data_IF_924908675638
#
_entry.id   IF_924908675638
#
_cell.length_a   1.000
_cell.length_b   1.000
_cell.length_c   1.000
_cell.angle_alpha   90.00
_cell.angle_beta   90.00
_cell.angle_gamma   90.00
#
_symmetry.space_group_name_H-M   'P 1'
#
loop_
_entity.id
_entity.type
_entity.pdbx_description
1 polymer ?
#
# COMPACT_ATOMS: atom_id res chain seq x y z
N UNK A 1 13.58 -6.19 42.73
CA UNK A 1 14.75 -7.16 41.92
C UNK A 1 13.35 -7.06 40.86
N UNK A 2 13.95 -6.99 39.49
CA UNK A 2 13.61 -6.84 38.24
C UNK A 2 12.23 -7.75 38.10
N UNK A 3 11.54 -7.04 37.01
CA UNK A 3 10.09 -7.90 36.38
C UNK A 3 11.12 -8.40 34.84
N UNK A 4 10.83 -9.78 35.16
CA UNK A 4 11.45 -10.60 33.92
C UNK A 4 10.05 -10.51 33.50
N UNK A 5 9.94 -10.41 32.16
CA UNK A 5 9.27 -10.43 31.27
C UNK A 5 9.45 -11.30 30.33
N UNK A 6 8.44 -11.98 30.71
CA UNK A 6 8.78 -14.19 29.63
C UNK A 6 9.17 -13.62 28.34
N UNK A 7 9.66 -13.98 28.12
CA UNK A 7 10.23 -13.89 26.20
C UNK A 7 9.00 -13.73 25.24
N UNK A 8 8.06 -14.74 25.50
CA UNK A 8 7.29 -14.88 24.99
C UNK A 8 5.68 -13.39 25.04
N UNK A 9 5.81 -12.89 26.35
CA UNK A 9 5.11 -11.58 26.45
C UNK A 9 5.92 -10.29 25.46
N UNK A 10 7.13 -10.37 25.17
CA UNK A 10 7.64 -9.57 24.41
C UNK A 10 7.51 -9.32 22.98
N UNK A 11 7.71 -10.44 22.23
CA UNK A 11 7.34 -10.55 21.25
C UNK A 11 5.82 -10.39 20.56
N UNK A 12 4.82 -10.73 21.70
CA UNK A 12 3.63 -10.80 21.44
C UNK A 12 3.14 -9.00 21.41
N UNK A 13 3.67 -8.17 22.35
CA UNK A 13 4.01 -6.49 22.58
C UNK A 13 4.29 -6.25 20.91
N UNK A 14 5.70 -6.54 20.80
CA UNK A 14 6.55 -6.39 19.16
C UNK A 14 5.22 -6.31 18.36
N UNK A 15 4.42 -7.39 18.18
CA UNK A 15 3.69 -7.87 16.99
C UNK A 15 2.36 -6.82 17.49
N UNK A 16 1.17 -6.61 18.40
CA UNK A 16 0.31 -5.76 18.92
C UNK A 16 1.01 -4.38 18.27
N UNK A 17 1.99 -3.63 18.67
CA UNK A 17 2.53 -2.54 18.01
C UNK A 17 2.78 -2.73 16.68
N UNK A 18 3.18 -3.42 15.75
CA UNK A 18 3.23 -3.73 14.26
C UNK A 18 1.78 -3.37 14.04
N UNK A 19 0.83 -4.28 14.54
CA UNK A 19 -0.01 -3.74 14.16
C UNK A 19 -1.12 -3.21 14.57
N UNK A 20 -0.70 -2.12 15.31
CA UNK A 20 -1.55 -1.24 15.71
C UNK A 20 -0.55 0.22 14.67
N UNK A 21 0.46 0.01 14.04
CA UNK A 21 1.36 1.07 13.77
C UNK A 21 0.82 1.91 12.62
N UNK A 22 0.44 3.51 13.13
CA UNK A 22 -0.74 4.56 12.12
C UNK A 22 0.17 4.96 11.33
N UNK A 23 1.61 4.84 11.08
CA UNK A 23 2.63 5.56 9.86
C UNK A 23 3.33 3.82 9.32
N UNK A 24 3.97 4.49 8.21
CA UNK A 24 5.25 3.73 7.40
C UNK A 24 6.64 3.13 8.83
N UNK A 25 6.68 5.15 8.58
CA UNK A 25 8.04 4.58 9.80
C UNK A 25 7.64 3.82 10.72
N UNK A 26 6.75 4.19 11.21
CA UNK A 26 6.55 2.86 12.85
C UNK A 26 6.04 2.01 12.71
N UNK A 27 5.69 1.34 11.06
CA UNK A 27 5.09 0.21 11.10
C UNK A 27 6.34 -0.41 10.42
N UNK A 28 7.22 -0.02 9.81
CA UNK A 28 8.67 -0.56 9.53
C UNK A 28 9.42 -1.06 10.77
N UNK A 29 9.43 0.12 11.77
CA UNK A 29 10.17 0.13 12.94
C UNK A 29 10.03 -1.18 13.93
N UNK A 30 8.70 -0.81 13.91
CA UNK A 30 8.55 -2.06 14.71
C UNK A 30 8.29 -3.23 14.63
N UNK A 31 8.31 -3.87 12.92
CA UNK A 31 8.53 -4.99 11.98
C UNK A 31 9.78 -5.36 12.02
N UNK A 32 10.96 -4.28 12.21
CA UNK A 32 11.99 -4.18 12.61
C UNK A 32 12.78 -4.99 13.52
N UNK A 33 11.89 -4.33 14.88
CA UNK A 33 12.44 -5.21 16.25
C UNK A 33 11.87 -6.17 16.60
N UNK A 34 10.91 -6.43 16.13
CA UNK A 34 10.17 -7.84 16.18
C UNK A 34 10.44 -8.80 15.34
N UNK A 35 11.68 -8.31 13.90
CA UNK A 35 12.19 -9.67 13.51
C UNK A 35 13.72 -9.61 13.93
N UNK A 36 14.01 -8.41 14.88
CA UNK A 36 15.26 -8.69 16.15
C UNK A 36 14.76 -9.26 16.90
N UNK A 37 13.88 -9.02 17.56
CA UNK A 37 14.00 -10.31 18.74
C UNK A 37 13.06 -11.73 18.71
N UNK A 38 12.69 -11.96 17.38
CA UNK A 38 12.68 -13.05 16.96
C UNK A 38 14.07 -13.73 15.96
N UNK A 39 15.30 -13.14 16.46
CA UNK A 39 16.51 -13.35 15.54
C UNK A 39 16.47 -13.92 13.54
N UNK A 40 15.57 -13.52 13.43
CA UNK A 40 14.82 -13.74 11.95
C UNK A 40 15.74 -12.29 11.03
N UNK A 41 16.66 -13.18 10.29
CA UNK A 41 17.82 -12.53 9.97
C UNK A 41 16.58 -12.14 7.67
N UNK A 42 16.06 -10.72 7.80
CA UNK A 42 15.01 -10.68 6.80
C UNK A 42 15.54 -11.25 5.42
N UNK A 43 16.56 -11.14 5.12
CA UNK A 43 17.10 -11.15 4.20
C UNK A 43 17.58 -12.56 3.63
N UNK A 44 17.62 -13.77 4.64
CA UNK A 44 17.93 -14.92 4.33
C UNK A 44 16.72 -15.94 5.04
N UNK A 45 15.98 -15.43 5.75
CA UNK A 45 15.08 -16.25 6.50
C UNK A 45 14.22 -16.94 4.71
N UNK A 46 13.43 -17.95 5.78
CA UNK A 46 12.49 -18.87 5.13
C UNK A 46 11.21 -17.96 4.59
N UNK A 47 10.91 -17.67 3.41
CA UNK A 47 10.19 -17.11 2.65
C UNK A 47 9.03 -18.10 2.77
N UNK A 48 7.41 -17.92 2.48
CA UNK A 48 7.09 -16.50 3.24
C UNK A 48 7.72 -16.06 4.76
N UNK A 49 7.85 -14.70 5.27
CA UNK A 49 8.79 -14.64 6.31
C UNK A 49 7.58 -14.78 7.61
N UNK A 50 6.34 -14.94 7.24
CA UNK A 50 5.36 -14.86 8.18
C UNK A 50 5.28 -16.31 8.97
N UNK A 51 5.60 -17.43 8.24
CA UNK A 51 5.85 -19.20 8.67
C UNK A 51 7.18 -18.94 9.66
N UNK A 52 7.73 -18.29 9.63
CA UNK A 52 9.03 -18.52 11.23
C UNK A 52 8.34 -17.96 12.31
N UNK A 53 7.88 -16.63 11.85
CA UNK A 53 7.19 -16.18 13.04
C UNK A 53 6.45 -17.01 13.23
N UNK A 54 5.33 -16.95 13.06
CA UNK A 54 3.87 -17.74 13.48
C UNK A 54 4.69 -19.10 14.05
N UNK A 55 5.76 -19.59 13.95
CA UNK A 55 6.09 -20.74 14.57
C UNK A 55 6.55 -19.86 16.32
N UNK A 56 6.90 -18.82 16.53
CA UNK A 56 7.33 -17.74 18.16
C UNK A 56 6.16 -17.01 18.36
N UNK A 57 4.73 -17.23 17.47
CA UNK A 57 3.45 -16.22 17.52
C UNK A 57 2.69 -16.79 17.93
N UNK A 58 2.35 -17.56 18.77
CA UNK A 58 0.78 -18.32 18.39
C UNK A 58 -0.17 -17.80 19.74
N UNK A 59 -0.50 -16.56 19.69
CA UNK A 59 -1.74 -16.39 20.19
C UNK A 59 -3.13 -15.55 19.74
N UNK A 60 -4.00 -15.70 20.09
CA UNK A 60 -5.13 -15.59 19.46
C UNK A 60 -5.75 -14.61 18.49
N UNK A 61 -4.78 -13.19 18.78
CA UNK A 61 -5.02 -12.19 18.22
C UNK A 61 -4.22 -12.51 16.95
N UNK A 62 -3.23 -12.99 16.59
CA UNK A 62 -2.17 -13.07 15.56
C UNK A 62 -3.00 -14.57 14.58
N UNK A 63 -3.54 -15.48 15.53
CA UNK A 63 -3.85 -16.70 14.91
C UNK A 63 -5.35 -16.68 13.65
N UNK A 64 -5.77 -15.85 14.24
CA UNK A 64 -6.92 -15.60 12.80
C UNK A 64 -6.39 -14.44 11.50
N UNK A 65 -5.56 -13.86 11.78
CA UNK A 65 -4.53 -13.25 10.57
C UNK A 65 -3.48 -14.90 9.93
N UNK A 66 -2.90 -15.52 10.53
CA UNK A 66 -2.07 -16.55 9.85
C UNK A 66 -2.99 -17.90 9.29
N UNK A 67 -4.71 -17.44 9.81
CA UNK A 67 -5.13 -18.84 9.02
C UNK A 67 -5.76 -17.82 7.56
N UNK A 68 -5.35 -16.84 7.30
CA UNK A 68 -5.92 -16.22 6.32
C UNK A 68 -4.67 -15.92 5.27
N UNK A 69 -3.74 -15.88 5.63
CA UNK A 69 -2.32 -15.87 4.85
C UNK A 69 -2.31 -17.57 4.66
N UNK A 70 -2.48 -18.32 5.17
CA UNK A 70 -2.07 -19.52 4.72
C UNK A 70 -3.29 -20.46 3.89
N UNK A 71 -4.71 -19.63 4.14
CA UNK A 71 -5.16 -20.03 3.33
C UNK A 71 -5.11 -19.39 1.58
N UNK A 72 -4.80 -18.32 1.56
CA UNK A 72 -4.21 -17.39 0.49
C UNK A 72 -2.92 -18.21 -0.22
N UNK A 73 -2.13 -18.70 0.55
CA UNK A 73 -0.63 -19.20 0.47
C UNK A 73 -1.02 -20.25 -0.16
N UNK A 74 -2.18 -20.80 0.27
CA UNK A 74 -2.49 -22.89 -0.19
C UNK A 74 -3.14 -22.88 -1.76
N UNK A 75 -3.71 -21.78 -2.36
CA UNK A 75 -3.71 -21.28 -3.46
C UNK A 75 -2.94 -22.15 -4.40
N UNK A 76 -3.30 -22.68 -6.08
CA UNK A 76 -2.68 -24.20 -6.36
C UNK A 76 -1.68 -23.06 -7.60
N UNK A 77 -2.58 -21.87 -7.83
CA UNK A 77 -1.69 -20.97 -8.69
C UNK A 77 0.15 -20.24 -8.39
N UNK A 78 0.09 -20.38 -6.82
CA UNK A 78 1.84 -20.14 -6.14
C UNK A 78 2.25 -21.30 -6.27
N UNK A 79 1.80 -22.75 -6.41
CA UNK A 79 2.90 -23.66 -6.56
C UNK A 79 3.39 -23.99 -5.40
N UNK A 80 2.87 -23.82 -4.26
CA UNK A 80 3.04 -23.71 -2.74
C UNK A 80 4.55 -22.62 -2.90
N UNK A 81 5.01 -21.81 -3.15
CA UNK A 81 5.56 -20.51 -3.36
C UNK A 81 6.77 -21.05 -4.44
N UNK A 82 6.67 -21.95 -5.17
CA UNK A 82 7.84 -22.71 -6.36
C UNK A 82 7.69 -21.81 -7.53
N UNK A 83 6.21 -21.19 -8.36
CA UNK A 83 6.34 -20.37 -9.26
C UNK A 83 7.15 -19.76 -9.48
N UNK A 84 7.69 -18.81 -8.93
CA UNK A 84 8.83 -17.60 -8.89
C UNK A 84 10.41 -17.56 -8.22
N UNK A 85 10.48 -19.00 -7.53
CA UNK A 85 11.39 -19.35 -6.73
C UNK A 85 13.04 -18.80 -7.25
N UNK A 86 13.14 -18.74 -7.90
CA UNK A 86 14.24 -18.49 -8.68
C UNK A 86 14.62 -16.94 -9.03
N UNK A 87 13.47 -15.99 -9.12
CA UNK A 87 13.10 -14.58 -9.32
C UNK A 87 13.17 -13.86 -8.01
N UNK A 88 14.46 -13.06 -8.55
CA UNK A 88 14.46 -11.48 -8.26
C UNK A 88 13.57 -10.27 -9.20
N UNK A 89 12.78 -10.12 -8.30
CA UNK A 89 11.53 -8.66 -8.76
C UNK A 89 12.04 -7.53 -7.57
N UNK A 90 11.64 -6.09 -8.69
CA UNK A 90 11.43 -4.92 -8.36
C UNK A 90 10.76 -3.91 -8.54
N UNK A 91 10.37 -3.23 -7.02
CA UNK A 91 8.70 -2.73 -7.26
C UNK A 91 9.00 -1.09 -7.27
N UNK A 92 8.84 -0.67 -8.46
CA UNK A 92 8.84 0.95 -7.83
C UNK A 92 7.64 1.37 -7.47
N UNK A 93 7.79 1.74 -6.21
CA UNK A 93 6.25 2.84 -5.89
C UNK A 93 5.48 1.70 -4.52
N UNK A 94 5.58 2.31 -3.17
CA UNK A 94 4.66 1.72 -2.62
C UNK A 94 3.50 1.98 -2.38
N UNK A 95 3.07 2.92 -3.68
CA UNK A 95 1.17 2.87 -3.73
C UNK A 95 0.73 1.37 -3.88
N UNK A 96 -0.73 1.68 -3.57
CA UNK A 96 -1.79 0.18 -3.31
C UNK A 96 -1.42 -0.63 -4.59
N UNK A 97 -1.09 -0.38 -5.74
CA UNK A 97 -1.15 -1.61 -6.74
C UNK A 97 0.41 -2.11 -6.53
N UNK A 98 1.44 -0.97 -6.12
CA UNK A 98 2.91 -1.72 -6.42
C UNK A 98 3.08 -2.41 -4.45
N UNK A 99 2.20 -2.29 -3.66
CA UNK A 99 2.07 -3.43 -2.63
C UNK A 99 1.45 -4.35 -2.55
N UNK A 100 0.10 -4.38 -3.53
CA UNK A 100 -0.50 -5.47 -4.00
C UNK A 100 0.13 -6.73 -4.85
N UNK A 101 0.90 -5.87 -6.01
CA UNK A 101 1.86 -6.66 -6.41
C UNK A 101 2.98 -7.22 -5.82
N UNK A 102 3.48 -6.47 -4.85
CA UNK A 102 4.25 -6.93 -4.02
C UNK A 102 4.06 -8.23 -3.34
N UNK A 103 2.94 -8.16 -2.74
CA UNK A 103 2.00 -9.21 -1.93
C UNK A 103 1.98 -10.36 -2.78
N UNK A 104 1.84 -10.29 -3.71
CA UNK A 104 1.26 -11.47 -5.14
C UNK A 104 3.15 -12.30 -5.47
N UNK A 105 3.92 -11.54 -5.44
CA UNK A 105 5.34 -12.17 -6.05
C UNK A 105 5.49 -12.60 -5.20
N UNK A 106 5.92 -12.71 -3.46
CA UNK A 106 5.98 -12.92 -2.40
C UNK A 106 5.16 -14.77 -2.10
N UNK A 107 3.84 -14.27 -2.26
CA UNK A 107 3.44 -16.02 -2.65
C UNK A 107 3.44 -16.85 -3.76
N UNK A 108 3.94 -15.86 -4.68
CA UNK A 108 4.79 -17.09 -6.15
C UNK A 108 5.92 -17.33 -5.61
N UNK A 109 6.52 -16.67 -4.82
CA UNK A 109 7.97 -17.21 -3.83
C UNK A 109 9.22 -16.49 -4.65
N UNK A 110 8.75 -15.29 -5.40
CA UNK A 110 10.30 -14.56 -5.94
C UNK A 110 10.74 -14.02 -5.01
N UNK A 111 12.07 -13.25 -4.86
CA UNK A 111 12.82 -12.35 -4.14
C UNK A 111 11.91 -11.11 -4.71
N UNK A 112 11.59 -10.33 -2.96
CA UNK A 112 10.68 -8.92 -3.78
C UNK A 112 11.12 -8.11 -2.78
N UNK A 113 11.78 -7.10 -3.90
CA UNK A 113 12.62 -5.95 -3.01
C UNK A 113 11.43 -5.08 -3.86
N UNK A 114 11.65 -3.63 -2.95
CA UNK A 114 10.08 -2.72 -3.41
C UNK A 114 10.84 -1.18 -2.70
N UNK A 115 11.33 0.02 -3.72
CA UNK A 115 11.29 0.76 -3.13
C UNK A 115 10.62 2.15 -3.53
N UNK A 116 10.66 3.08 -3.10
CA UNK A 116 9.44 4.23 -2.58
C UNK A 116 10.57 5.53 -2.19
N UNK A 117 10.37 6.63 -2.72
CA UNK A 117 10.80 8.01 -2.88
C UNK A 117 10.67 8.17 -1.35
N UNK A 118 9.67 8.33 -1.11
CA UNK A 118 8.66 8.74 0.51
C UNK A 118 9.03 7.74 1.75
N UNK A 119 9.33 8.40 2.85
CA UNK A 119 9.19 7.91 4.04
C UNK A 119 7.65 7.46 5.19
N UNK A 120 6.32 8.57 4.16
CA UNK A 120 5.37 8.60 5.23
C UNK A 120 4.02 8.80 3.90
N UNK A 121 3.09 7.97 3.74
CA UNK A 121 2.20 7.95 3.39
C UNK A 121 1.21 8.87 4.06
N UNK A 122 1.01 10.17 3.11
CA UNK A 122 0.79 11.53 3.30
C UNK A 122 -0.77 12.05 2.54
N UNK A 123 -1.10 10.71 1.74
CA UNK A 123 -2.44 10.96 0.80
C UNK A 123 -3.29 10.68 1.52
N UNK A 124 -4.35 11.49 2.48
CA UNK A 124 -5.34 11.26 3.15
C UNK A 124 -6.56 10.72 2.44
N UNK A 125 -6.90 10.04 1.95
CA UNK A 125 -7.45 9.75 1.30
C UNK A 125 -8.83 8.58 1.62
N UNK A 126 -9.29 8.92 2.19
CA UNK A 126 -10.64 8.24 3.01
C UNK A 126 -10.60 7.52 4.42
N UNK A 127 -11.33 8.23 5.29
CA UNK A 127 -11.74 7.38 6.22
C UNK A 127 -12.96 6.52 6.47
N UNK A 128 -12.77 5.58 7.40
CA UNK A 128 -13.54 4.70 7.50
C UNK A 128 -12.89 3.17 8.48
N UNK A 129 -14.00 2.48 8.95
CA UNK A 129 -13.56 1.34 9.39
C UNK A 129 -13.52 0.43 8.10
N UNK A 130 -12.48 -0.55 8.12
CA UNK A 130 -12.84 -1.38 6.98
C UNK A 130 -14.08 -2.29 7.06
N UNK A 131 -14.81 -1.62 5.12
CA UNK A 131 -16.07 -2.38 5.35
C UNK A 131 -16.90 -2.79 6.32
N UNK A 132 -17.15 -1.78 7.01
CA UNK A 132 -18.28 -1.70 8.22
C UNK A 132 -19.38 -1.81 7.19
N UNK A 133 -20.34 -2.52 7.71
CA UNK A 133 -21.63 -2.23 7.50
C UNK A 133 -21.57 -1.97 5.68
N UNK A 134 -22.61 -0.85 5.18
CA UNK A 134 -22.77 -0.59 3.34
C UNK A 134 -21.19 -0.16 3.33
N UNK A 135 -19.96 0.36 4.17
CA UNK A 135 -19.25 1.11 3.64
C UNK A 135 -18.07 0.45 2.57
N UNK A 136 -18.14 0.73 1.22
CA UNK A 136 -17.45 0.32 -0.36
C UNK A 136 -16.20 0.58 -0.28
N UNK A 137 -15.71 1.61 0.34
CA UNK A 137 -14.79 2.51 0.28
C UNK A 137 -13.44 2.55 1.22
N UNK A 138 -12.28 2.90 1.31
CA UNK A 138 -10.80 2.75 2.39
C UNK A 138 -9.96 4.10 1.88
N UNK A 139 -9.41 4.45 3.31
CA UNK A 139 -8.31 5.36 2.55
C UNK A 139 -7.02 5.04 1.65
N UNK A 140 -6.46 5.85 0.58
CA UNK A 140 -5.58 5.43 -0.21
C UNK A 140 -4.08 5.18 1.51
N UNK A 141 -4.24 6.02 2.72
CA UNK A 141 -2.93 5.44 3.63
C UNK A 141 -3.46 4.51 3.95
N UNK A 142 -4.56 4.21 4.30
CA UNK A 142 -4.89 2.82 5.24
C UNK A 142 -5.14 1.55 4.77
N UNK A 143 -5.00 1.58 3.22
CA UNK A 143 -4.96 0.62 2.16
C UNK A 143 -3.38 0.53 2.16
N UNK A 144 -2.62 1.31 1.60
CA UNK A 144 -1.30 0.92 1.67
C UNK A 144 -0.88 0.79 2.61
N UNK A 145 -1.20 1.30 4.20
CA UNK A 145 -0.44 0.92 5.73
C UNK A 145 -1.00 -0.66 5.95
N UNK A 146 -2.09 -1.64 5.33
CA UNK A 146 -2.83 -2.76 5.52
C UNK A 146 -1.66 -3.69 4.37
N UNK A 147 -1.65 -3.15 3.23
CA UNK A 147 -0.80 -4.09 2.42
C UNK A 147 1.19 -4.00 2.66
N UNK A 148 1.24 -2.60 2.67
CA UNK A 148 2.24 -2.58 3.56
C UNK A 148 2.80 -3.89 4.67
N UNK A 149 2.28 -3.72 6.10
CA UNK A 149 2.21 -4.75 6.57
C UNK A 149 2.30 -6.28 6.15
N UNK A 150 0.84 -6.79 5.75
CA UNK A 150 1.03 -8.07 4.63
C UNK A 150 2.27 -8.01 3.83
N UNK A 151 2.51 -7.34 3.02
CA UNK A 151 3.96 -7.55 2.63
C UNK A 151 5.26 -7.88 3.31
N UNK A 152 5.37 -6.69 4.63
CA UNK A 152 6.47 -7.19 5.42
C UNK A 152 6.39 -8.70 5.84
N UNK A 153 5.45 -9.19 6.53
CA UNK A 153 5.49 -10.18 6.83
C UNK A 153 5.66 -11.43 5.41
N UNK A 154 5.17 -11.18 4.49
CA UNK A 154 5.29 -12.10 3.39
C UNK A 154 6.84 -11.82 3.00
N UNK A 155 7.94 -10.79 3.76
CA UNK A 155 9.13 -11.06 3.52
C UNK A 155 9.66 -10.10 2.60
N UNK A 156 8.79 -8.88 1.84
CA UNK A 156 8.92 -8.02 1.02
C UNK A 156 9.97 -7.29 1.67
N UNK A 157 11.03 -6.45 1.04
CA UNK A 157 12.15 -5.45 1.88
C UNK A 157 12.07 -4.46 0.96
N UNK A 158 11.32 -3.33 2.13
CA UNK A 158 10.64 -2.46 1.58
C UNK A 158 11.89 -0.97 1.97
N UNK A 159 12.48 -0.42 0.81
CA UNK A 159 13.77 0.40 1.06
C UNK A 159 12.81 1.81 0.60
N UNK A 160 12.53 2.43 2.04
CA UNK A 160 11.68 4.22 1.91
C UNK A 160 13.26 5.35 1.95
N UNK A 161 12.74 6.53 1.22
CA UNK A 161 13.68 7.40 0.57
C UNK A 161 14.43 6.97 -0.07
N UNK A 162 14.34 5.87 -1.10
CA UNK A 162 15.40 5.72 -2.28
C UNK A 162 14.38 5.66 -3.63
N UNK A 163 14.99 6.87 -4.09
CA UNK A 163 13.96 7.04 -5.42
C UNK A 163 15.16 6.56 -6.77
N UNK A 164 14.18 5.41 -7.65
CA UNK A 164 14.79 4.68 -8.75
C UNK A 164 14.94 6.29 -9.79
N UNK A 165 15.54 6.02 -10.37
CA UNK A 165 16.87 6.70 -11.71
C UNK A 165 16.31 6.19 -12.66
N UNK A 166 17.42 4.96 -13.04
CA UNK A 166 17.53 4.47 -14.13
C UNK A 166 18.00 3.20 -14.32
N UNK A 167 17.56 2.35 -15.68
CA UNK A 167 18.09 1.08 -15.49
C UNK A 167 19.55 1.17 -16.13
N UNK A 168 20.28 0.12 -15.58
CA UNK A 168 21.58 -0.36 -15.64
C UNK A 168 21.56 -1.24 -16.52
N UNK A 169 22.12 -1.34 -17.72
CA UNK A 169 21.82 -2.57 -18.54
C UNK A 169 23.26 -3.46 -18.12
N UNK A 170 23.49 -4.47 -18.56
CA UNK A 170 24.46 -5.26 -18.43
C UNK A 170 25.50 -5.17 -19.97
N UNK A 171 25.97 -4.31 -19.88
CA UNK A 171 26.87 -3.31 -20.68
C UNK A 171 27.95 -4.37 -21.84
N UNK A 172 28.26 -5.56 -21.66
CA UNK A 172 29.27 -6.72 -22.13
C UNK A 172 29.10 -7.67 -22.22
N UNK A 173 29.38 -8.77 -23.07
CA UNK A 173 29.05 -10.14 -23.37
C UNK A 173 30.62 -10.46 -23.29
N UNK A 174 30.50 -11.93 -22.50
CA UNK A 174 29.86 -12.18 -21.33
C UNK A 174 29.59 -11.54 -20.36
N UNK A 175 28.25 -11.05 -19.92
CA UNK A 175 27.74 -10.28 -18.84
C UNK A 175 28.20 -11.17 -17.65
N UNK A 176 29.23 -10.51 -16.88
CA UNK A 176 29.60 -10.70 -16.03
C UNK A 176 28.64 -10.39 -14.25
N UNK A 177 27.98 -9.61 -14.83
CA UNK A 177 26.78 -9.05 -13.87
C UNK A 177 25.58 -8.70 -14.82
N UNK A 178 24.29 -9.15 -13.96
CA UNK A 178 22.80 -9.02 -14.84
C UNK A 178 22.42 -7.43 -14.34
N UNK A 179 20.86 -7.55 -14.96
CA UNK A 179 20.44 -5.51 -14.78
C UNK A 179 20.30 -5.28 -13.37
N UNK A 180 20.75 -4.03 -13.04
CA UNK A 180 20.73 -3.23 -12.16
C UNK A 180 19.72 -1.95 -12.15
N UNK A 181 19.73 -1.28 -11.63
CA UNK A 181 19.02 0.20 -11.14
C UNK A 181 19.96 1.20 -10.61
N UNK A 182 19.82 2.59 -11.19
CA UNK A 182 20.43 3.34 -10.73
C UNK A 182 19.50 4.02 -9.68
N UNK A 183 20.21 4.40 -8.26
CA UNK A 183 19.06 5.16 -7.45
C UNK A 183 19.59 6.21 -6.86
N UNK A 184 18.65 7.10 -5.97
CA UNK A 184 19.27 8.29 -5.26
C UNK A 184 18.86 7.91 -3.84
N UNK A 185 19.33 7.54 -2.61
CA UNK A 185 20.93 8.42 -2.56
C UNK A 185 21.79 7.02 -3.62
N UNK A 186 22.93 7.40 -4.40
CA UNK A 186 23.59 6.28 -5.32
C UNK A 186 24.36 5.63 -4.46
N UNK A 187 24.40 5.89 -2.73
CA UNK A 187 25.49 5.21 -2.07
C UNK A 187 24.35 4.08 -1.24
N UNK A 188 23.03 3.74 -1.51
CA UNK A 188 22.19 2.99 -0.97
C UNK A 188 22.36 1.74 -1.49
N UNK A 189 22.81 0.51 -0.54
CA UNK A 189 23.39 -1.09 -1.13
C UNK A 189 22.49 -1.81 -2.35
N UNK A 190 20.87 -1.43 -1.80
CA UNK A 190 20.12 -1.56 -3.47
C UNK A 190 20.52 -1.43 -4.96
N UNK A 191 21.74 -0.88 -5.44
CA UNK A 191 22.19 -0.38 -6.64
C UNK A 191 23.10 -1.46 -6.93
N UNK A 192 23.56 -1.99 -5.85
CA UNK A 192 24.23 -3.50 -6.72
C UNK A 192 23.12 -4.35 -6.28
N UNK A 193 21.95 -4.31 -6.18
CA UNK A 193 21.34 -5.95 -6.53
C UNK A 193 20.68 -6.08 -8.00
N UNK A 194 20.92 -7.41 -8.45
CA UNK A 194 20.42 -7.82 -9.59
C UNK A 194 19.48 -8.48 -9.59
N UNK A 195 18.66 -8.04 -10.19
CA UNK A 195 17.05 -8.56 -10.77
C UNK A 195 16.72 -8.94 -11.83
N UNK A 196 15.71 -9.78 -11.82
CA UNK A 196 15.25 -10.44 -13.08
C UNK A 196 13.86 -9.62 -13.49
N UNK A 197 13.31 -8.96 -13.07
CA UNK A 197 11.92 -8.52 -12.91
C UNK A 197 11.82 -6.80 -12.47
N UNK A 198 11.82 -5.91 -13.23
CA UNK A 198 11.14 -4.66 -12.74
C UNK A 198 9.87 -4.20 -13.15
N UNK A 199 8.76 -3.91 -11.58
CA UNK A 199 7.78 -3.47 -12.06
C UNK A 199 7.30 -1.80 -12.05
N UNK A 200 7.60 -1.34 -12.65
CA UNK A 200 6.81 0.52 -12.83
C UNK A 200 5.59 0.52 -11.68
N UNK A 201 5.33 0.71 -10.50
CA UNK A 201 3.75 1.00 -10.14
C UNK A 201 4.09 2.58 -9.52
N UNK A 202 4.63 3.35 -10.33
CA UNK A 202 5.09 4.87 -9.42
C UNK A 202 4.56 5.56 -10.64
N UNK A 203 3.98 5.57 -11.46
CA UNK A 203 3.56 5.85 -12.58
C UNK A 203 3.92 6.19 -13.96
N UNK A 204 5.37 6.77 -13.78
CA UNK A 204 6.30 7.25 -15.08
C UNK A 204 6.75 5.81 -15.48
N UNK A 205 7.59 6.71 -16.89
CA UNK A 205 8.41 4.98 -17.27
C UNK A 205 8.24 4.63 -18.80
N UNK A 206 7.06 5.03 -19.44
CA UNK A 206 6.54 4.36 -20.56
C UNK A 206 6.17 5.56 -21.71
N UNK A 207 6.21 5.35 -22.86
CA UNK A 207 5.28 5.98 -23.79
C UNK A 207 3.48 6.12 -23.36
N UNK A 208 2.96 7.42 -23.36
CA UNK A 208 1.60 7.31 -22.86
C UNK A 208 0.62 7.67 -23.87
N UNK A 209 -0.53 7.24 -24.07
CA UNK A 209 -1.46 7.49 -24.97
C UNK A 209 -1.90 8.85 -24.32
N UNK A 210 -2.18 10.13 -24.43
CA UNK A 210 -2.59 11.22 -23.93
C UNK A 210 -3.65 11.69 -24.70
N UNK A 211 -5.03 11.45 -23.62
CA UNK A 211 -6.38 11.93 -24.26
C UNK A 211 -6.50 13.55 -23.76
N UNK A 212 -6.95 13.83 -24.69
CA UNK A 212 -7.54 15.38 -24.34
C UNK A 212 -8.75 15.82 -24.12
N UNK A 213 -9.05 15.72 -23.63
CA UNK A 213 -11.16 15.77 -23.19
C UNK A 213 -11.45 17.31 -23.55
N UNK A 214 -12.48 17.74 -22.91
CA UNK A 214 -12.94 18.82 -22.88
C UNK A 214 -12.60 19.02 -21.53
N UNK A 215 -11.96 20.66 -21.36
CA UNK A 215 -11.61 20.97 -20.18
C UNK A 215 -12.71 20.84 -18.77
N UNK A 216 -12.03 20.16 -17.34
CA UNK A 216 -12.43 19.44 -16.64
C UNK A 216 -11.69 20.19 -15.52
N UNK A 217 -12.12 20.25 -14.47
CA UNK A 217 -11.28 20.50 -13.21
C UNK A 217 -11.91 20.34 -11.88
N UNK A 218 -11.35 19.02 -11.77
CA UNK A 218 -11.77 18.47 -10.35
C UNK A 218 -11.25 19.03 -9.24
N UNK A 219 -12.14 19.53 -7.73
CA UNK A 219 -12.11 19.35 -6.88
C UNK A 219 -11.95 18.43 -5.46
N UNK A 220 -11.40 18.47 -4.94
CA UNK A 220 -11.29 17.00 -3.68
C UNK A 220 -11.27 17.62 -2.71
N UNK A 221 -12.16 17.80 -1.53
CA UNK A 221 -12.66 18.32 -0.34
C UNK A 221 -12.25 17.65 1.21
N UNK A 222 -12.16 17.41 1.97
CA UNK A 222 -11.69 17.16 3.18
C UNK A 222 -12.07 17.90 3.94
N UNK A 223 -13.19 17.54 4.74
CA UNK A 223 -13.94 18.18 6.29
C UNK A 223 -13.18 16.52 7.41
N UNK A 224 -13.60 17.83 8.46
CA UNK A 224 -12.89 16.73 9.96
C UNK A 224 -14.39 16.10 10.51
N UNK A 225 -14.36 14.92 10.29
CA UNK A 225 -14.94 13.82 11.02
C UNK A 225 -15.17 14.01 12.39
N UNK A 226 -16.05 14.18 13.30
CA UNK A 226 -16.17 13.93 14.23
C UNK A 226 -16.70 12.55 15.08
N UNK A 227 -17.08 12.13 14.50
CA UNK A 227 -18.39 11.21 14.86
C UNK A 227 -19.14 10.97 15.64
N UNK A 228 -19.61 11.74 15.93
CA UNK A 228 -20.93 12.47 16.22
C UNK A 228 -22.16 11.89 15.67
N UNK A 229 -23.39 11.65 16.50
CA UNK A 229 -24.32 10.98 15.79
C UNK A 229 -25.20 11.84 14.82
N UNK A 230 -25.03 12.98 14.51
CA UNK A 230 -25.47 14.16 13.98
C UNK A 230 -24.93 13.54 12.57
N UNK A 231 -23.11 13.42 12.49
CA UNK A 231 -22.92 13.32 11.54
C UNK A 231 -23.06 12.31 10.67
N UNK A 232 -23.15 10.69 11.46
CA UNK A 232 -23.52 9.30 11.49
C UNK A 232 -25.03 9.25 10.37
N UNK A 233 -25.60 10.11 10.59
CA UNK A 233 -27.23 9.88 10.01
C UNK A 233 -26.57 10.76 9.09
N UNK A 234 -25.67 11.75 8.06
CA UNK A 234 -26.15 11.99 6.83
C UNK A 234 -25.38 11.29 5.72
N UNK A 235 -26.52 11.09 4.49
CA UNK A 235 -26.44 10.19 3.70
C UNK A 235 -25.01 10.58 2.57
N UNK A 236 -24.78 9.14 2.22
CA UNK A 236 -23.24 9.20 1.53
C UNK A 236 -23.97 9.49 -0.42
N UNK A 237 -23.38 10.82 -0.97
CA UNK A 237 -23.75 10.74 -2.00
C UNK A 237 -22.89 9.83 -2.78
N UNK A 238 -23.34 9.18 -3.33
CA UNK A 238 -22.60 7.75 -4.53
C UNK A 238 -22.63 8.35 -5.93
N UNK A 239 -22.00 9.46 -6.22
CA UNK A 239 -21.32 10.18 -6.92
C UNK A 239 -22.89 10.24 -7.84
N UNK A 240 -23.43 11.89 -7.95
CA UNK A 240 -24.36 11.82 -8.61
C UNK A 240 -23.75 12.69 -9.64
N UNK A 241 -24.18 12.60 -10.73
CA UNK A 241 -23.82 12.94 -11.85
C UNK A 241 -25.25 13.90 -12.53
N UNK A 242 -24.62 15.23 -12.88
CA UNK A 242 -25.13 16.31 -13.31
C UNK A 242 -26.78 16.20 -14.32
N UNK A 243 -26.22 14.87 -15.38
CA UNK A 243 -27.13 14.30 -16.05
C UNK A 243 -28.50 13.36 -15.33
N UNK A 244 -28.18 12.97 -14.27
CA UNK A 244 -29.30 12.21 -13.37
C UNK A 244 -29.72 13.04 -12.92
N UNK A 245 -29.31 14.06 -12.15
CA UNK A 245 -29.78 14.92 -11.09
C UNK A 245 -29.76 16.31 -11.20
N UNK A 246 -30.03 17.20 -12.51
CA UNK A 246 -30.40 18.41 -13.15
C UNK A 246 -31.41 19.39 -12.20
N UNK A 247 -32.15 19.07 -11.59
CA UNK A 247 -32.52 19.72 -10.75
C UNK A 247 -32.27 20.11 -9.20
N UNK A 248 -31.17 19.31 -8.79
CA UNK A 248 -30.29 19.48 -7.60
C UNK A 248 -29.11 20.38 -7.93
N UNK A 249 -28.81 20.58 -9.15
CA UNK A 249 -27.65 21.19 -9.71
C UNK A 249 -27.95 22.66 -10.11
N UNK A 250 -29.32 22.49 -10.38
CA UNK A 250 -29.81 24.28 -10.77
C UNK A 250 -30.08 24.50 -9.85
N UNK A 251 -30.71 24.05 -8.44
CA UNK A 251 -31.36 24.75 -7.53
C UNK A 251 -29.83 25.10 -6.89
N UNK A 252 -28.59 24.30 -6.38
CA UNK A 252 -27.51 24.38 -6.19
C UNK A 252 -26.71 25.77 -6.90
N UNK A 253 -27.06 26.16 -8.18
CA UNK A 253 -26.82 26.82 -8.63
C UNK A 253 -27.11 28.21 -8.62
N UNK A 254 -28.11 28.39 -8.58
CA UNK A 254 -29.17 29.41 -7.94
C UNK A 254 -29.06 29.74 -6.54
N UNK A 255 -28.29 29.08 -5.80
CA UNK A 255 -28.14 29.63 -4.12
C UNK A 255 -27.10 30.07 -4.19
N UNK A 256 -25.73 29.20 -5.20
CA UNK A 256 -24.54 29.60 -4.53
C UNK A 256 -23.45 30.27 -5.16
N UNK A 257 -24.62 30.27 -7.21
CA UNK A 257 -23.89 31.51 -8.16
C UNK A 257 -22.73 30.75 -8.64
N UNK A 258 -22.23 29.44 -8.29
CA UNK A 258 -20.96 28.79 -8.65
C UNK A 258 -21.59 27.63 -9.43
N UNK A 259 -20.64 26.87 -10.37
CA UNK A 259 -20.77 26.07 -11.05
C UNK A 259 -22.14 25.46 -11.97
N UNK A 260 -21.73 25.01 -13.30
CA UNK A 260 -22.69 24.74 -14.53
C UNK A 260 -22.66 23.74 -14.78
N UNK A 261 -21.83 22.60 -14.55
CA UNK A 261 -21.78 21.03 -14.82
C UNK A 261 -21.04 20.42 -13.51
N UNK A 262 -21.26 19.83 -12.68
CA UNK A 262 -21.12 19.09 -11.29
C UNK A 262 -21.37 17.77 -11.67
N UNK A 263 -20.01 17.11 -11.24
CA UNK A 263 -20.30 15.38 -10.39
C UNK A 263 -20.43 15.81 -9.09
N UNK A 264 -21.23 15.03 -7.66
CA UNK A 264 -20.53 15.01 -6.27
C UNK A 264 -20.71 14.18 -5.57
N UNK A 265 -20.11 13.74 -5.47
CA UNK A 265 -19.75 12.34 -4.31
C UNK A 265 -19.67 12.83 -2.95
N UNK A 266 -20.20 12.30 -1.75
CA UNK A 266 -20.10 12.49 -0.30
C UNK A 266 -20.02 11.05 -0.09
N UNK A 267 -18.65 10.64 0.58
CA UNK A 267 -18.12 9.55 0.98
C UNK A 267 -17.33 9.54 2.49
N UNK A 268 -17.74 9.53 3.65
CA UNK A 268 -17.44 9.79 4.77
C UNK A 268 -16.99 11.00 5.05
N UNK A 269 -16.11 11.53 5.30
CA UNK A 269 -15.74 13.04 5.62
C UNK A 269 -15.20 13.66 4.19
N UNK A 270 -15.49 13.79 3.20
CA UNK A 270 -15.15 14.00 2.02
C UNK A 270 -16.43 14.56 1.11
N UNK A 271 -16.55 15.73 0.04
CA UNK A 271 -16.90 16.17 -0.71
C UNK A 271 -15.85 15.93 -1.95
N UNK A 272 -16.26 15.17 -3.20
CA UNK A 272 -15.52 15.12 -3.96
C UNK A 272 -16.60 16.53 -5.33
N UNK A 273 -16.12 16.86 -5.63
CA UNK A 273 -16.99 17.80 -7.03
C UNK A 273 -15.93 18.06 -7.94
N UNK A 274 -16.42 17.28 -9.37
CA UNK A 274 -16.09 16.94 -10.45
C UNK A 274 -16.61 18.76 -11.44
N UNK A 275 -16.14 19.50 -11.33
CA UNK A 275 -16.58 21.01 -12.33
C UNK A 275 -16.25 20.35 -13.85
N UNK A 276 -16.91 20.54 -14.48
CA UNK A 276 -16.97 20.80 -16.14
C UNK A 276 -17.13 22.49 -16.81
N UNK A 277 -16.03 23.21 -17.28
CA UNK A 277 -16.18 24.23 -17.58
C UNK A 277 -16.65 23.97 -19.09
N UNK A 278 -17.89 24.17 -19.26
CA UNK A 278 -18.58 24.76 -20.36
C UNK A 278 -17.86 26.03 -21.24
N UNK A 279 -16.17 26.32 -21.51
CA UNK A 279 -16.26 27.74 -22.11
C UNK A 279 -17.34 27.48 -23.84
#
# INVERSE_FOLDING_TARGET
MGDESYPECRAQELFDEFVSAATCRAALRSFGQLCEHLQLNRSAAERPLYRPIKRHLNYWRANALWAKLDRRAAQMEYLRARACSNMTCVIIGAGPCGLRTAVELSFMGARVVLLEKRDSFSRNNFYGKFCAGSIDHISIRRLQLVLLKVALLLGVQVHVNVEFRNLCSPVVLPAEVGWRMEVSPKSHPVSQLEFDVIIGADGPGFRRKEFRGKLAIAITANFKNRNTTAEAKVEEISGVAFIFNQRFFQELRQETGRFSTMSVSLRDSRCVFNHHLDC
#
